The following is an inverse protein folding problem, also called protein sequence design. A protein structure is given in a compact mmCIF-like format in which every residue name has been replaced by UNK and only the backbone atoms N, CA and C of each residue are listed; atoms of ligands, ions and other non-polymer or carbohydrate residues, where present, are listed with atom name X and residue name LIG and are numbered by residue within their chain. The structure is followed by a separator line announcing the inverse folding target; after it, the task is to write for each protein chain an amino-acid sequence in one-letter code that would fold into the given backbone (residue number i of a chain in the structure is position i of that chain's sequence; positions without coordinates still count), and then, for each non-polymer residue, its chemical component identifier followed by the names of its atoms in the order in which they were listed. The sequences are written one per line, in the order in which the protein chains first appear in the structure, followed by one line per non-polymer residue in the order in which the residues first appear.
data_IF_971199311707
#
_entry.id   IF_971199311707
#
_cell.length_a   1.000
_cell.length_b   1.000
_cell.length_c   1.000
_cell.angle_alpha   90.00
_cell.angle_beta   90.00
_cell.angle_gamma   90.00
#
_symmetry.space_group_name_H-M   'P 1'
#
loop_
_entity.id
_entity.type
_entity.pdbx_description
1 polymer ?
#
# COMPACT_ATOMS: atom_id res chain seq x y z
N UNK A 1 -8.66 13.90 7.24
CA UNK A 1 -7.06 14.08 7.32
C UNK A 1 -6.03 13.19 7.20
N UNK A 2 -6.89 12.04 7.46
CA UNK A 2 -5.49 10.79 7.33
C UNK A 2 -5.70 10.00 6.12
N UNK A 3 -6.96 10.18 5.33
CA UNK A 3 -6.99 9.85 3.84
C UNK A 3 -6.18 10.30 2.68
N UNK A 4 -6.29 11.46 2.66
CA UNK A 4 -5.91 12.38 1.47
C UNK A 4 -4.60 12.49 1.42
N UNK A 5 -3.52 12.24 2.64
CA UNK A 5 -2.52 11.89 2.50
C UNK A 5 -1.58 10.23 1.79
N UNK A 6 -2.71 9.21 2.62
CA UNK A 6 -2.59 7.92 1.90
C UNK A 6 -2.65 8.07 0.50
N UNK A 7 -3.76 8.47 -0.13
CA UNK A 7 -4.11 8.75 -1.38
C UNK A 7 -2.56 9.51 -2.10
N UNK A 8 -2.08 10.65 -1.81
CA UNK A 8 -1.37 11.70 -2.42
C UNK A 8 -0.01 10.73 -2.00
N UNK A 9 0.35 10.05 -1.05
CA UNK A 9 1.63 9.25 -1.00
C UNK A 9 1.28 7.92 -2.19
N UNK A 10 0.15 7.15 -2.12
CA UNK A 10 0.05 6.33 -3.23
C UNK A 10 0.70 6.64 -4.38
N UNK A 11 -0.03 8.17 -4.67
CA UNK A 11 -0.34 8.68 -6.62
C UNK A 11 1.52 9.32 -6.17
N UNK A 12 2.37 9.42 -6.14
CA UNK A 12 3.51 10.04 -5.78
C UNK A 12 4.48 8.85 -5.92
N UNK A 13 3.77 7.61 -5.06
CA UNK A 13 5.31 6.66 -5.21
C UNK A 13 4.85 5.64 -6.62
N UNK A 14 3.13 5.95 -7.13
CA UNK A 14 2.91 5.13 -7.90
C UNK A 14 3.85 5.79 -9.65
N UNK A 15 3.83 6.96 -9.73
CA UNK A 15 4.22 7.76 -10.15
C UNK A 15 5.37 7.75 -10.91
N UNK A 16 6.28 7.87 -9.28
CA UNK A 16 8.13 6.95 -9.50
C UNK A 16 8.27 5.77 -9.80
N UNK A 17 6.87 4.97 -9.59
CA UNK A 17 7.14 3.39 -9.79
C UNK A 17 7.88 3.05 -11.15
N UNK A 18 7.21 3.69 -12.28
CA UNK A 18 7.54 3.76 -13.28
C UNK A 18 9.18 3.50 -13.68
N UNK A 19 9.82 4.21 -12.71
CA UNK A 19 11.49 4.19 -13.79
C UNK A 19 12.09 3.07 -12.20
N UNK A 20 11.55 3.01 -11.11
CA UNK A 20 12.21 1.81 -10.40
C UNK A 20 11.07 1.61 -9.21
N UNK A 21 10.79 0.19 -9.06
CA UNK A 21 10.07 -0.28 -7.83
C UNK A 21 9.76 0.46 -6.57
N UNK A 22 8.72 0.60 -5.85
CA UNK A 22 8.48 1.84 -4.64
C UNK A 22 7.46 0.36 -4.07
N UNK A 23 8.12 0.42 -2.72
CA UNK A 23 7.52 -0.08 -1.62
C UNK A 23 6.38 0.89 -0.29
N UNK A 24 5.30 1.03 -0.58
CA UNK A 24 4.13 1.56 0.23
C UNK A 24 4.06 0.82 1.70
N UNK A 25 4.08 0.82 2.75
CA UNK A 25 3.48 0.61 4.36
C UNK A 25 2.32 1.11 4.06
N UNK A 26 1.69 0.42 4.75
CA UNK A 26 0.22 0.57 5.41
C UNK A 26 -0.08 0.23 6.84
N UNK A 27 0.47 1.03 7.65
CA UNK A 27 0.60 0.89 9.10
C UNK A 27 -0.98 0.90 9.89
N UNK A 28 -1.31 0.03 10.14
CA UNK A 28 -2.60 -0.57 10.57
C UNK A 28 -2.10 -0.86 12.51
N UNK A 29 -3.02 -0.02 13.28
CA UNK A 29 -3.26 -0.15 14.81
C UNK A 29 -4.44 -0.74 14.86
N UNK A 30 -5.28 -2.03 15.43
CA UNK A 30 -6.09 -2.51 15.44
C UNK A 30 -6.82 -1.57 16.58
N UNK A 31 -6.44 -1.20 17.90
CA UNK A 31 -6.65 0.11 18.53
C UNK A 31 -7.43 1.28 17.64
N UNK A 32 -6.05 2.04 16.63
CA UNK A 32 -7.24 2.61 16.32
C UNK A 32 -7.78 2.87 14.78
N UNK A 33 -7.89 1.35 14.07
CA UNK A 33 -8.66 1.09 12.49
C UNK A 33 -9.64 -0.29 13.30
N UNK A 34 -9.56 -0.46 14.20
CA UNK A 34 -10.50 -0.93 14.68
C UNK A 34 -11.87 -0.68 14.70
N UNK A 35 -12.02 0.90 15.30
CA UNK A 35 -13.25 1.99 15.26
C UNK A 35 -14.01 1.40 13.63
N UNK A 36 -16.01 1.26 13.90
CA UNK A 36 -16.12 1.05 12.77
C UNK A 36 -16.48 2.41 12.17
N UNK A 37 -15.79 3.33 12.25
CA UNK A 37 -16.18 4.45 11.89
C UNK A 37 -14.81 4.72 10.92
N UNK A 38 -14.03 4.32 10.77
CA UNK A 38 -12.58 3.81 10.35
C UNK A 38 -12.52 3.04 9.35
N UNK A 39 -12.81 1.91 9.92
CA UNK A 39 -12.96 0.74 8.79
C UNK A 39 -13.81 1.01 7.21
N UNK A 40 -14.71 1.53 7.00
CA UNK A 40 -15.00 2.08 5.65
C UNK A 40 -14.29 3.06 5.58
N UNK A 41 -13.09 3.87 5.73
CA UNK A 41 -12.55 4.66 5.02
C UNK A 41 -11.06 3.97 4.34
N UNK A 42 -10.83 2.71 5.33
CA UNK A 42 -9.94 1.85 4.71
C UNK A 42 -10.20 0.91 3.52
N UNK A 43 -11.21 0.15 3.73
CA UNK A 43 -11.73 -0.37 2.49
C UNK A 43 -11.58 0.79 1.14
N UNK A 44 -12.37 2.01 1.22
CA UNK A 44 -12.23 2.78 0.22
C UNK A 44 -10.74 2.99 -0.17
N UNK A 45 -9.71 3.05 0.41
CA UNK A 45 -8.20 3.46 0.32
C UNK A 45 -8.06 1.97 -0.38
N UNK A 46 -8.17 0.69 -0.31
CA UNK A 46 -7.76 -0.59 -1.01
C UNK A 46 -8.57 -0.53 -2.16
N UNK A 47 -9.72 -0.33 -2.62
CA UNK A 47 -10.64 -0.57 -3.16
C UNK A 47 -9.77 0.21 -4.76
N UNK A 48 -9.68 1.89 -4.48
CA UNK A 48 -8.78 3.08 -4.78
C UNK A 48 -7.47 2.21 -5.69
N UNK A 49 -6.55 1.69 -4.64
CA UNK A 49 -5.36 0.86 -4.41
C UNK A 49 -5.55 -0.37 -5.68
N UNK A 50 -6.65 -0.82 -5.67
CA UNK A 50 -6.94 -2.09 -6.64
C UNK A 50 -7.38 -1.72 -8.19
N UNK A 51 -7.83 -0.12 -8.11
CA UNK A 51 -7.99 0.23 -9.73
C UNK A 51 -6.82 0.02 -10.45
N UNK A 52 -5.78 0.61 -9.76
CA UNK A 52 -4.71 0.81 -10.44
C UNK A 52 -3.65 -0.55 -11.00
N UNK A 53 -3.62 -0.65 -12.13
CA UNK A 53 -2.44 -1.98 -12.48
C UNK A 53 -1.19 -2.11 -11.82
N UNK A 54 -0.60 -3.74 -12.13
CA UNK A 54 0.58 -3.67 -11.56
C UNK A 54 1.54 -3.03 -9.75
N UNK A 55 -0.02 -3.16 -9.10
CA UNK A 55 0.07 -2.74 -7.68
C UNK A 55 0.20 -4.65 -7.05
N UNK A 56 1.30 -4.36 -6.67
CA UNK A 56 1.43 -5.97 -5.49
C UNK A 56 1.13 -6.04 -4.39
N UNK A 57 -0.03 -6.22 -3.54
CA UNK A 57 -0.46 -6.32 -2.28
C UNK A 57 0.34 -7.69 -2.01
N UNK A 58 1.40 -7.46 -1.10
CA UNK A 58 1.90 -8.45 -0.34
C UNK A 58 2.40 -8.53 0.87
N UNK A 59 2.97 -9.39 2.02
CA UNK A 59 3.78 -9.01 2.92
C UNK A 59 4.73 -8.96 2.88
N UNK A 60 5.85 -8.28 4.14
CA UNK A 60 7.15 -8.23 3.75
C UNK A 60 7.93 -9.16 3.82
N UNK A 61 7.26 -10.47 4.38
CA UNK A 61 8.02 -11.74 3.61
C UNK A 61 8.55 -12.30 2.46
N UNK A 62 7.37 -11.73 1.53
CA UNK A 62 7.41 -12.14 0.30
C UNK A 62 8.15 -11.38 -0.36
N UNK A 63 8.11 -9.85 0.14
CA UNK A 63 9.42 -8.62 -0.23
C UNK A 63 10.85 -9.73 -0.39
N UNK A 64 11.03 -10.05 0.58
CA UNK A 64 12.25 -10.45 0.80
C UNK A 64 12.61 -11.72 0.13
N UNK A 65 11.46 -12.89 0.14
CA UNK A 65 11.89 -13.87 -0.98
C UNK A 65 12.00 -13.47 -2.49
N UNK A 66 10.80 -12.43 -2.73
CA UNK A 66 11.30 -12.09 -4.10
C UNK A 66 12.64 -11.25 -4.44
N UNK A 67 12.98 -10.33 -3.47
CA UNK A 67 14.65 -9.95 -3.77
C UNK A 67 15.45 -11.23 -3.85
N UNK A 68 15.54 -12.25 -3.19
CA UNK A 68 16.51 -13.32 -2.72
C UNK A 68 16.43 -13.72 -4.04
N UNK A 69 15.64 -13.95 -4.88
CA UNK A 69 15.42 -14.79 -6.23
C UNK A 69 15.80 -13.76 -7.42
N UNK A 70 15.91 -12.55 -6.72
CA UNK A 70 16.48 -11.84 -8.38
C UNK A 70 17.78 -11.75 -8.17
N UNK A 71 18.32 -11.75 -6.90
CA UNK A 71 19.80 -11.95 -6.36
C UNK A 71 20.57 -12.80 -6.85
N UNK A 72 20.01 -14.29 -6.90
CA UNK A 72 20.64 -15.53 -7.32
C UNK A 72 20.77 -16.04 -8.63
#
# INVERSE_FOLDING_TARGET
MILKTGWDDFDTLYADSQKTARVMGILLHPFLMGEPWRTPYLKKAIAYFKQHDCVWFTTGSEIIDAFEKIRS
#
